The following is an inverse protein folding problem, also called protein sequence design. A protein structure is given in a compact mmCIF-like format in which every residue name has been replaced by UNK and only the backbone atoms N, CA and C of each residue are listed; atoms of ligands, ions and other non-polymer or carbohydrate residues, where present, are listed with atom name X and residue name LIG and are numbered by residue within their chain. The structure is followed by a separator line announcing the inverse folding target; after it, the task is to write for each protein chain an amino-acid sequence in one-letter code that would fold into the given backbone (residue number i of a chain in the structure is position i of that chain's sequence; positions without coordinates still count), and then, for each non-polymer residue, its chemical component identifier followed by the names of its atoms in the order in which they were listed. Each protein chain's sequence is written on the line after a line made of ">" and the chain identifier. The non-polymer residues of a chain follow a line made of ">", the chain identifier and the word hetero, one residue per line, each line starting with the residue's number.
data_IF_160600298285
#
_entry.id   IF_160600298285
#
_cell.length_a   1.000
_cell.length_b   1.000
_cell.length_c   1.000
_cell.angle_alpha   90.00
_cell.angle_beta   90.00
_cell.angle_gamma   90.00
#
_symmetry.space_group_name_H-M   'P 1'
#
loop_
_entity.id
_entity.type
_entity.pdbx_description
1 polymer ?
#
# COMPACT_ATOMS: atom_id res chain seq x y z
N UNK A 1 21.38 18.55 47.13
CA UNK A 1 20.48 19.93 46.30
C UNK A 1 21.34 19.24 45.06
N UNK A 2 20.73 19.23 44.00
CA UNK A 2 19.86 19.67 42.96
C UNK A 2 20.64 20.95 42.25
N UNK A 3 20.95 21.66 41.01
CA UNK A 3 19.92 21.21 39.74
C UNK A 3 20.85 21.35 38.80
N UNK A 4 20.47 20.04 38.03
CA UNK A 4 19.42 20.05 36.37
C UNK A 4 19.90 20.72 35.49
N UNK A 5 20.05 20.67 33.79
CA UNK A 5 20.08 20.86 32.80
C UNK A 5 20.95 19.88 32.01
N UNK A 6 19.89 18.83 31.26
CA UNK A 6 18.80 18.79 30.26
C UNK A 6 19.54 20.21 29.23
N UNK A 7 20.34 19.24 28.27
CA UNK A 7 20.59 20.04 26.86
C UNK A 7 20.01 18.40 25.92
N UNK A 8 18.80 18.40 25.30
CA UNK A 8 18.67 18.81 24.10
C UNK A 8 20.15 18.28 22.71
N UNK A 9 19.59 17.02 22.28
CA UNK A 9 19.80 17.21 20.63
C UNK A 9 18.74 16.15 20.48
N UNK A 10 17.37 16.75 20.09
CA UNK A 10 16.76 15.75 18.75
C UNK A 10 17.60 15.78 17.68
N UNK A 11 17.49 15.00 17.36
CA UNK A 11 17.32 14.15 15.78
C UNK A 11 16.85 13.26 15.56
N UNK A 12 15.38 13.66 15.19
CA UNK A 12 14.83 13.25 14.38
C UNK A 12 15.68 12.97 13.01
N UNK A 13 16.33 11.97 12.33
CA UNK A 13 16.34 11.83 10.79
C UNK A 13 15.58 10.85 10.81
N UNK A 14 14.35 10.75 10.17
CA UNK A 14 13.53 9.72 9.38
C UNK A 14 14.20 9.05 8.07
N UNK A 15 14.31 8.36 7.94
CA UNK A 15 15.02 6.93 7.06
C UNK A 15 16.11 7.52 6.13
N UNK A 16 17.50 7.08 6.74
CA UNK A 16 18.59 7.39 5.55
C UNK A 16 19.52 6.43 6.60
N UNK A 17 19.66 5.16 6.38
CA UNK A 17 20.74 4.58 6.93
C UNK A 17 20.61 2.91 5.76
N UNK A 18 20.72 2.98 4.91
CA UNK A 18 21.68 1.31 4.11
C UNK A 18 22.64 1.92 3.54
N UNK A 19 23.84 2.93 3.41
CA UNK A 19 25.01 2.78 2.67
C UNK A 19 26.09 1.55 3.31
N UNK A 20 25.51 0.70 3.15
CA UNK A 20 26.52 -1.04 2.66
C UNK A 20 26.68 -0.73 1.10
N UNK A 21 27.94 -0.53 1.18
CA UNK A 21 28.56 -1.10 -0.42
C UNK A 21 28.65 -2.44 -0.92
N UNK A 22 27.53 -3.34 -1.18
CA UNK A 22 28.10 -4.40 -1.70
C UNK A 22 28.50 -4.66 -3.10
N UNK A 23 29.54 -5.44 -3.25
CA UNK A 23 29.82 -5.92 -4.16
C UNK A 23 29.21 -7.18 -5.12
N UNK A 24 27.78 -7.07 -4.70
CA UNK A 24 26.67 -8.04 -5.67
C UNK A 24 25.47 -7.39 -6.13
N UNK A 25 25.82 -7.73 -7.48
CA UNK A 25 24.07 -7.65 -8.43
C UNK A 25 23.95 -6.35 -8.20
N UNK A 26 24.16 -5.56 -9.26
CA UNK A 26 23.99 -3.82 -9.38
C UNK A 26 22.28 -3.78 -9.34
N UNK A 27 21.45 -4.83 -9.45
CA UNK A 27 20.52 -4.88 -9.93
C UNK A 27 19.12 -5.07 -9.06
N UNK A 28 19.93 -5.63 -8.14
CA UNK A 28 18.97 -6.21 -6.66
C UNK A 28 19.19 -5.27 -6.08
N UNK A 29 20.56 -4.97 -6.15
CA UNK A 29 20.73 -3.44 -4.89
C UNK A 29 20.02 -2.01 -4.93
N UNK A 30 20.03 -2.08 -6.18
CA UNK A 30 19.03 -0.79 -6.65
C UNK A 30 17.78 -0.75 -6.47
N UNK A 31 17.10 -2.23 -6.73
CA UNK A 31 15.58 -2.25 -6.29
C UNK A 31 15.52 -2.36 -5.22
N UNK A 32 16.24 -2.69 -4.36
CA UNK A 32 16.10 -2.83 -2.91
C UNK A 32 15.95 -1.73 -2.13
N UNK A 33 16.93 -0.17 -2.63
CA UNK A 33 16.87 1.17 -2.24
C UNK A 33 15.96 1.90 -2.71
N UNK A 34 15.35 1.60 -3.85
CA UNK A 34 13.77 2.07 -4.08
C UNK A 34 12.79 1.85 -3.27
N UNK A 35 12.51 2.60 -2.74
CA UNK A 35 11.48 2.24 -1.86
C UNK A 35 9.79 2.88 -2.65
N UNK A 36 8.94 2.61 -2.28
CA UNK A 36 7.56 3.05 -3.16
C UNK A 36 6.71 3.51 -2.27
N UNK A 37 5.61 4.50 -2.27
CA UNK A 37 4.54 4.28 -1.43
C UNK A 37 3.75 3.74 -1.90
N UNK A 38 2.50 2.93 -1.89
CA UNK A 38 1.67 1.59 -2.32
C UNK A 38 0.28 2.98 -1.94
N UNK A 39 -0.79 3.24 -2.32
CA UNK A 39 -1.77 3.98 -2.36
C UNK A 39 -2.83 2.96 -2.23
N UNK A 40 -2.84 1.74 -2.59
CA UNK A 40 -4.29 0.60 -2.49
C UNK A 40 -3.57 -0.74 -2.01
N UNK A 41 -4.66 -1.30 -1.86
CA UNK A 41 -4.47 -2.65 -0.67
C UNK A 41 -3.74 -2.86 0.33
N UNK A 42 -2.85 -4.22 0.59
CA UNK A 42 -2.77 -4.56 1.82
C UNK A 42 -1.56 -3.47 2.24
N UNK A 43 -0.83 -3.15 1.18
CA UNK A 43 0.43 -2.25 1.40
C UNK A 43 0.10 -0.54 1.39
N UNK A 44 -1.27 -0.97 1.57
CA UNK A 44 -1.53 0.99 1.55
C UNK A 44 -1.32 1.67 2.72
N UNK A 45 -0.25 2.93 2.42
CA UNK A 45 0.57 3.61 3.65
C UNK A 45 1.80 2.91 4.36
N UNK A 46 2.17 1.91 3.73
CA UNK A 46 3.70 1.38 3.83
C UNK A 46 4.55 1.74 3.00
N UNK A 47 5.68 1.98 3.17
CA UNK A 47 6.65 2.49 2.31
C UNK A 47 7.12 0.82 1.90
N UNK A 48 7.49 0.27 1.02
CA UNK A 48 7.52 -1.19 0.61
C UNK A 48 8.70 -0.80 -0.18
N UNK A 49 9.70 -1.84 -0.43
CA UNK A 49 10.43 -1.65 -1.89
C UNK A 49 10.25 -2.25 -2.79
N UNK A 50 10.45 -1.82 -4.42
CA UNK A 50 10.51 -2.45 -5.52
C UNK A 50 10.56 -3.76 -5.89
N UNK A 51 11.95 -4.44 -5.30
CA UNK A 51 12.01 -5.75 -4.87
C UNK A 51 11.15 -6.46 -4.26
N UNK A 52 10.72 -5.88 -2.84
CA UNK A 52 9.60 -6.83 -2.09
C UNK A 52 8.55 -6.94 -2.96
N UNK A 53 7.81 -5.78 -3.05
CA UNK A 53 7.00 -6.01 -4.38
C UNK A 53 6.79 -7.40 -5.63
N UNK A 54 8.22 -6.89 -5.67
CA UNK A 54 8.55 -7.70 -7.20
C UNK A 54 8.26 -9.31 -6.73
N UNK A 55 9.12 -9.69 -5.03
CA UNK A 55 8.98 -11.42 -4.76
C UNK A 55 7.19 -11.38 -4.23
N UNK A 56 6.99 -10.49 -4.12
CA UNK A 56 5.69 -10.33 -3.31
C UNK A 56 4.30 -11.25 -4.30
N UNK A 57 3.52 -12.06 -3.32
CA UNK A 57 2.43 -12.40 -4.23
C UNK A 57 1.50 -11.87 -4.84
N UNK A 58 1.82 -10.50 -5.17
CA UNK A 58 1.09 -9.41 -6.15
C UNK A 58 1.63 -9.89 -7.52
N UNK A 59 2.74 -9.75 -7.83
CA UNK A 59 3.67 -10.16 -8.95
C UNK A 59 4.04 -11.66 -9.45
N UNK A 60 3.37 -12.14 -10.42
CA UNK A 60 3.75 -13.75 -10.43
C UNK A 60 4.87 -13.71 -10.96
N UNK A 61 5.65 -15.54 -11.03
CA UNK A 61 7.36 -15.33 -11.30
C UNK A 61 7.57 -14.90 -12.80
N UNK A 62 6.66 -15.37 -13.64
CA UNK A 62 6.77 -15.16 -14.84
C UNK A 62 7.00 -13.41 -15.50
N UNK A 63 6.53 -12.85 -14.32
CA UNK A 63 6.46 -11.15 -14.90
C UNK A 63 7.80 -10.42 -14.38
N UNK A 64 8.10 -11.46 -12.96
CA UNK A 64 8.97 -10.99 -12.11
C UNK A 64 10.53 -11.31 -12.69
N UNK A 65 10.29 -12.46 -13.15
CA UNK A 65 11.59 -12.56 -14.38
C UNK A 65 11.83 -11.95 -15.82
N UNK A 66 10.89 -11.13 -16.62
CA UNK A 66 11.22 -11.13 -17.54
C UNK A 66 10.90 -9.83 -16.91
N UNK A 67 10.84 -9.08 -16.01
CA UNK A 67 11.02 -7.42 -15.30
C UNK A 67 12.55 -7.37 -15.23
N UNK A 68 13.12 -8.74 -14.15
CA UNK A 68 14.94 -8.60 -13.99
C UNK A 68 15.48 -8.49 -15.55
N UNK A 69 14.91 -9.62 -16.13
CA UNK A 69 15.69 -9.95 -17.47
C UNK A 69 15.66 -8.47 -18.46
N UNK A 70 14.44 -7.80 -18.59
CA UNK A 70 14.99 -6.56 -19.31
C UNK A 70 15.99 -5.52 -18.35
N UNK A 71 15.50 -5.47 -17.39
CA UNK A 71 16.65 -4.12 -16.54
C UNK A 71 17.96 -4.57 -16.40
N UNK A 72 18.34 -5.84 -15.97
CA UNK A 72 19.47 -6.21 -16.53
C UNK A 72 20.37 -6.35 -17.53
N UNK A 73 19.84 -6.32 -18.53
CA UNK A 73 19.45 -6.14 -20.20
C UNK A 73 19.69 -4.29 -20.40
N UNK A 74 19.48 -3.76 -19.53
CA UNK A 74 19.23 -2.30 -19.92
C UNK A 74 17.94 -1.40 -20.49
N UNK A 75 17.49 -2.60 -20.88
CA UNK A 75 15.50 -2.18 -21.60
C UNK A 75 14.71 -1.24 -21.02
N UNK A 76 14.58 -1.89 -19.99
CA UNK A 76 14.15 -1.32 -18.60
C UNK A 76 15.73 0.11 -17.94
N UNK A 77 14.91 0.97 -17.04
CA UNK A 77 14.96 1.59 -16.08
C UNK A 77 14.52 1.50 -14.77
N UNK A 78 15.16 1.70 -13.94
CA UNK A 78 14.87 1.89 -12.67
C UNK A 78 13.34 2.33 -12.56
N UNK A 79 12.92 3.52 -13.01
CA UNK A 79 11.82 4.29 -13.02
C UNK A 79 10.77 3.66 -13.46
N UNK A 80 11.38 2.90 -14.56
CA UNK A 80 9.92 2.18 -15.40
C UNK A 80 10.04 1.02 -14.29
N UNK A 81 10.50 -0.01 -14.15
CA UNK A 81 10.80 -0.94 -13.62
C UNK A 81 9.53 -0.87 -11.88
N UNK A 82 9.81 0.47 -11.33
CA UNK A 82 9.05 0.88 -10.81
C UNK A 82 7.71 1.22 -11.04
N UNK A 83 7.42 2.00 -12.11
CA UNK A 83 6.50 2.28 -12.41
C UNK A 83 5.29 0.84 -12.90
N UNK A 84 6.06 -0.17 -13.45
CA UNK A 84 5.21 -1.46 -14.25
C UNK A 84 4.65 -2.22 -12.56
N UNK A 85 5.74 -2.17 -11.57
CA UNK A 85 5.95 -3.04 -10.55
C UNK A 85 4.32 -2.16 -9.35
N UNK A 86 4.25 -1.16 -9.36
CA UNK A 86 3.20 0.02 -8.69
C UNK A 86 2.13 -0.40 -9.38
N UNK A 87 2.26 -0.51 -11.06
CA UNK A 87 0.95 -0.42 -11.53
C UNK A 87 -0.23 -2.57 -11.16
N UNK A 88 0.91 -3.00 -11.53
CA UNK A 88 0.51 -4.65 -11.61
C UNK A 88 0.55 -4.70 -9.85
N UNK A 89 1.00 -4.01 -8.73
CA UNK A 89 0.30 -4.27 -7.34
C UNK A 89 -1.44 -3.84 -7.27
N UNK A 90 -1.21 -2.40 -7.85
CA UNK A 90 -2.17 -1.43 -7.97
C UNK A 90 -3.63 -2.34 -8.02
N UNK A 91 -3.17 -2.95 -9.58
CA UNK A 91 -4.27 -3.81 -10.56
C UNK A 91 -4.94 -4.82 -9.31
N UNK A 92 -3.71 -5.61 -8.91
CA UNK A 92 -4.13 -6.79 -8.25
C UNK A 92 -4.87 -6.40 -6.94
N UNK A 93 -4.53 -5.75 -6.20
CA UNK A 93 -5.08 -5.00 -4.89
C UNK A 93 -6.55 -4.72 -5.21
N UNK A 94 -6.71 -3.74 -6.44
CA UNK A 94 -7.97 -3.67 -7.12
C UNK A 94 -8.62 -4.51 -7.32
N UNK A 95 -8.73 -5.63 -7.85
CA UNK A 95 -9.62 -7.09 -8.14
C UNK A 95 -9.07 -7.46 -6.69
N UNK A 96 -8.57 -8.11 -5.98
CA UNK A 96 -9.06 -8.68 -4.92
C UNK A 96 -9.89 -7.90 -4.06
N UNK A 97 -9.68 -6.59 -4.35
CA UNK A 97 -10.49 -5.17 -3.41
C UNK A 97 -12.41 -6.04 -3.92
N UNK A 98 -12.20 -6.36 -5.11
CA UNK A 98 -13.73 -6.89 -5.66
C UNK A 98 -13.99 -8.14 -5.05
N UNK A 99 -13.14 -8.95 -4.93
CA UNK A 99 -13.47 -10.66 -4.43
C UNK A 99 -13.96 -10.68 -3.31
N UNK A 100 -13.73 -9.91 -2.13
CA UNK A 100 -14.10 -9.60 -1.11
C UNK A 100 -15.32 -9.02 -0.92
N UNK A 101 -16.23 -10.16 -1.39
CA UNK A 101 -18.02 -9.37 -1.40
C UNK A 101 -18.26 -8.67 -0.20
N UNK A 102 -18.82 -7.83 -0.36
CA UNK A 102 -19.80 -7.28 1.17
C UNK A 102 -20.57 -8.02 1.49
N UNK A 103 -20.16 -9.45 2.52
CA UNK A 103 -20.81 -10.09 2.64
C UNK A 103 -21.40 -9.63 4.28
N UNK A 104 -22.01 -8.77 4.42
CA UNK A 104 -22.60 -8.00 5.93
C UNK A 104 -23.59 -7.36 5.45
N UNK A 105 -25.11 -6.66 4.91
CA UNK A 105 -25.91 -7.97 5.21
C UNK A 105 -27.04 -7.28 4.38
N UNK A 106 -28.44 -7.73 3.90
CA UNK A 106 -29.30 -6.83 3.57
C UNK A 106 -29.78 -5.96 4.85
N UNK A 107 -30.30 -5.10 4.46
CA UNK A 107 -31.48 -4.32 5.05
C UNK A 107 -32.37 -4.50 6.58
N UNK A 108 -32.20 -3.54 7.59
CA UNK A 108 -32.63 -3.04 8.41
C UNK A 108 -32.23 -1.53 9.01
N UNK A 109 -33.31 -0.83 9.35
CA UNK A 109 -34.40 -0.18 8.54
C UNK A 109 -34.15 1.64 9.14
N UNK A 110 -34.71 2.18 8.26
CA UNK A 110 -34.59 3.30 8.64
C UNK A 110 -35.40 3.80 10.30
N UNK A 111 -34.37 4.37 10.95
CA UNK A 111 -34.54 4.78 12.49
C UNK A 111 -35.35 6.37 11.79
N UNK A 112 -36.62 6.36 12.09
CA UNK A 112 -37.62 7.51 11.51
C UNK A 112 -38.71 7.37 12.79
N UNK A 113 -38.47 6.70 13.68
CA UNK A 113 -40.21 7.58 14.62
C UNK A 113 -41.55 7.01 13.76
N UNK A 114 -41.79 5.82 13.99
CA UNK A 114 -43.12 5.68 15.01
C UNK A 114 -43.72 7.01 15.63
N UNK A 115 -44.60 7.74 14.78
CA UNK A 115 -45.93 8.45 15.25
C UNK A 115 -46.95 8.61 14.28
N UNK A 116 -47.41 7.46 14.76
CA UNK A 116 -49.24 7.50 14.45
C UNK A 116 -49.72 8.62 15.58
N UNK A 117 -50.56 9.57 15.22
CA UNK A 117 -51.91 9.76 15.74
C UNK A 117 -52.92 9.19 14.66
N UNK A 118 -53.65 8.41 14.65
CA UNK A 118 -54.67 7.80 14.68
C UNK A 118 -55.63 9.21 14.25
N UNK A 119 -55.62 9.37 12.71
CA UNK A 119 -57.12 9.81 12.27
C UNK A 119 -57.42 9.12 12.23
N UNK A 120 -59.02 9.49 13.01
CA UNK A 120 -60.02 8.67 13.11
C UNK A 120 -61.15 9.42 12.10
N UNK A 121 -61.97 8.32 11.32
CA UNK A 121 -63.34 8.33 10.90
C UNK A 121 -64.14 9.48 10.76
N UNK A 122 -64.34 9.70 9.27
CA UNK A 122 -65.73 10.23 9.25
C UNK A 122 -66.68 10.88 9.85
N UNK A 123 -67.27 12.55 9.41
CA UNK A 123 -68.36 12.76 9.42
C UNK A 123 -69.20 13.05 9.98
N UNK A 124 -70.06 13.58 10.47
CA UNK A 124 -71.05 14.18 9.51
C UNK A 124 -71.51 15.22 9.14
#
# INVERSE_FOLDING_TARGET
>A
IKVKGSDKDAVTVAGEEDDKPPKEEPCETALKTTVVDVEVGEFQGHRVSVWDLLHSQYIPEENRKELLELYEAGELTLEQVKTVVTTIVTKAAAARAEQKSPLDGPEAEPTGTEAEPTGTEADP
#
